data_IF_880782537351
#
_entry.id   IF_880782537351
#
_cell.length_a   1.000
_cell.length_b   1.000
_cell.length_c   1.000
_cell.angle_alpha   90.00
_cell.angle_beta   90.00
_cell.angle_gamma   90.00
#
_symmetry.space_group_name_H-M   'P 1'
#
loop_
_entity.id
_entity.type
_entity.pdbx_description
1 polymer ?
#
# COMPACT_ATOMS: atom_id res chain seq x y z
N UNK A 1 -68.39 -6.51 -28.70
CA UNK A 1 -67.32 -5.68 -27.76
C UNK A 1 -66.08 -6.48 -27.14
N UNK A 2 -64.98 -7.06 -27.37
CA UNK A 2 -63.80 -7.74 -26.67
C UNK A 2 -62.98 -6.69 -26.36
N UNK A 3 -63.07 -6.73 -24.99
CA UNK A 3 -61.94 -6.03 -24.24
C UNK A 3 -60.69 -6.53 -24.21
N UNK A 4 -59.27 -5.88 -25.07
CA UNK A 4 -58.06 -6.64 -24.48
C UNK A 4 -57.59 -5.88 -23.46
N UNK A 5 -57.42 -6.73 -22.20
CA UNK A 5 -56.73 -6.29 -20.82
C UNK A 5 -54.79 -6.46 -21.41
N UNK A 6 -54.57 -5.52 -21.27
CA UNK A 6 -52.99 -5.24 -21.80
C UNK A 6 -52.47 -5.25 -20.24
N UNK A 7 -51.64 -6.36 -19.99
CA UNK A 7 -50.82 -6.79 -18.50
C UNK A 7 -49.65 -6.11 -18.89
N UNK A 8 -48.84 -4.89 -18.31
CA UNK A 8 -47.63 -4.45 -18.02
C UNK A 8 -47.00 -5.15 -17.31
N UNK A 9 -45.70 -5.99 -17.46
CA UNK A 9 -44.95 -6.38 -16.56
C UNK A 9 -43.94 -5.28 -16.74
N UNK A 10 -43.72 -4.87 -14.97
CA UNK A 10 -42.45 -4.36 -14.58
C UNK A 10 -41.11 -5.09 -14.47
N UNK A 11 -40.22 -5.31 -15.14
CA UNK A 11 -38.94 -5.79 -14.71
C UNK A 11 -38.30 -5.04 -14.03
N UNK A 12 -38.44 -5.20 -12.38
CA UNK A 12 -37.39 -4.14 -11.80
C UNK A 12 -35.90 -4.95 -11.65
N UNK A 13 -35.01 -4.28 -12.64
CA UNK A 13 -33.56 -4.56 -12.96
C UNK A 13 -32.81 -4.62 -11.41
N UNK A 14 -32.97 -5.31 -10.65
CA UNK A 14 -31.88 -5.04 -9.42
C UNK A 14 -30.30 -5.13 -9.69
N UNK A 15 -29.78 -3.45 -10.38
CA UNK A 15 -28.32 -3.69 -10.35
C UNK A 15 -27.96 -4.02 -9.03
N UNK A 16 -27.06 -5.40 -8.98
CA UNK A 16 -26.19 -5.85 -7.69
C UNK A 16 -24.71 -5.25 -8.66
N UNK A 17 -24.30 -4.13 -7.69
CA UNK A 17 -23.24 -3.06 -7.73
C UNK A 17 -22.17 -4.33 -7.16
N UNK A 18 -21.91 -5.17 -7.94
CA UNK A 18 -20.38 -6.08 -7.88
C UNK A 18 -18.89 -4.84 -7.68
N UNK A 19 -18.97 -4.69 -6.59
CA UNK A 19 -17.60 -4.37 -6.19
C UNK A 19 -16.19 -4.97 -6.76
N UNK A 20 -15.81 -4.15 -7.39
CA UNK A 20 -14.61 -5.05 -8.66
C UNK A 20 -13.30 -4.62 -7.72
N UNK A 21 -13.03 -5.26 -7.28
CA UNK A 21 -12.04 -6.33 -6.35
C UNK A 21 -11.14 -6.72 -7.89
N UNK A 22 -10.30 -5.68 -8.45
CA UNK A 22 -9.41 -6.39 -9.19
C UNK A 22 -8.95 -7.69 -9.41
N UNK A 23 -8.99 -8.70 -8.22
CA UNK A 23 -8.41 -9.68 -8.49
C UNK A 23 -9.32 -11.04 -8.85
N UNK A 24 -8.77 -12.17 -8.86
CA UNK A 24 -9.93 -13.34 -9.72
C UNK A 24 -10.70 -13.52 -8.25
N UNK A 25 -11.86 -13.20 -8.39
CA UNK A 25 -13.13 -13.66 -7.38
C UNK A 25 -13.36 -15.03 -7.66
N UNK A 26 -13.28 -15.70 -7.46
CA UNK A 26 -13.88 -17.55 -6.89
C UNK A 26 -13.47 -18.03 -7.71
N UNK A 27 -11.91 -18.10 -7.71
CA UNK A 27 -11.24 -19.35 -7.96
C UNK A 27 -10.66 -20.22 -6.89
N UNK A 28 -11.69 -21.13 -6.88
CA UNK A 28 -11.20 -21.75 -5.69
C UNK A 28 -9.86 -22.71 -5.30
N UNK A 29 -9.43 -22.43 -4.40
CA UNK A 29 -7.77 -22.87 -4.71
C UNK A 29 -8.00 -24.33 -4.29
N UNK A 30 -7.36 -25.35 -5.27
CA UNK A 30 -7.38 -26.92 -4.99
C UNK A 30 -6.34 -26.98 -3.67
N UNK A 31 -6.69 -28.18 -3.41
CA UNK A 31 -6.30 -29.20 -2.30
C UNK A 31 -6.14 -28.23 -0.97
N UNK A 32 -6.92 -27.07 -0.46
CA UNK A 32 -6.98 -26.57 0.77
C UNK A 32 -8.03 -27.14 1.70
N UNK A 33 -8.13 -26.88 2.98
CA UNK A 33 -8.79 -27.67 4.07
C UNK A 33 -9.87 -26.60 4.14
N UNK A 34 -11.23 -26.96 4.09
CA UNK A 34 -12.83 -26.62 3.86
C UNK A 34 -13.32 -26.90 5.30
N UNK A 35 -13.97 -26.10 5.97
CA UNK A 35 -15.56 -26.26 6.45
C UNK A 35 -16.17 -27.33 6.37
N UNK A 36 -17.40 -27.97 7.04
CA UNK A 36 -18.19 -28.99 6.64
C UNK A 36 -19.70 -27.87 5.51
N UNK A 37 -19.65 -26.13 5.45
CA UNK A 37 -20.16 -25.72 4.77
C UNK A 37 -19.40 -25.23 3.69
N UNK A 38 -18.18 -25.69 3.07
CA UNK A 38 -17.48 -25.75 2.09
C UNK A 38 -16.60 -24.54 1.64
N UNK A 39 -16.41 -23.40 3.49
CA UNK A 39 -15.72 -22.47 3.26
C UNK A 39 -14.00 -22.79 3.48
N UNK A 40 -13.26 -22.32 2.93
CA UNK A 40 -11.78 -22.90 3.72
C UNK A 40 -11.80 -22.54 4.99
N UNK A 41 -10.89 -23.49 5.33
CA UNK A 41 -10.32 -23.93 6.77
C UNK A 41 -9.28 -23.30 7.31
N UNK A 42 -9.03 -21.84 7.26
CA UNK A 42 -7.66 -21.09 7.58
C UNK A 42 -7.25 -21.78 9.00
N UNK A 43 -8.07 -21.86 9.93
CA UNK A 43 -7.53 -22.70 11.09
C UNK A 43 -7.30 -23.70 11.64
N UNK A 44 -7.29 -24.99 10.30
CA UNK A 44 -6.51 -26.22 9.83
C UNK A 44 -5.08 -25.61 10.50
N UNK A 45 -4.68 -27.28 11.09
CA UNK A 45 -2.97 -27.16 11.22
C UNK A 45 -2.13 -26.85 10.02
N UNK A 46 -0.78 -26.55 10.21
CA UNK A 46 0.09 -25.94 8.86
C UNK A 46 0.44 -27.35 8.03
N UNK A 47 0.63 -27.23 7.20
CA UNK A 47 0.79 -28.34 5.87
C UNK A 47 2.20 -28.33 5.66
N UNK A 48 2.60 -29.23 5.64
CA UNK A 48 4.08 -30.10 5.56
C UNK A 48 4.49 -29.80 3.80
N UNK A 49 5.52 -29.90 3.59
CA UNK A 49 5.87 -30.08 1.86
C UNK A 49 6.25 -31.40 2.06
N UNK A 50 6.88 -32.19 0.93
CA UNK A 50 7.25 -33.44 0.67
C UNK A 50 8.15 -33.63 1.19
N UNK A 51 9.14 -33.00 1.45
CA UNK A 51 10.62 -32.78 2.20
C UNK A 51 10.38 -33.18 3.42
N UNK A 52 9.17 -33.22 4.48
CA UNK A 52 8.56 -33.28 5.61
C UNK A 52 8.69 -31.51 6.71
N UNK A 53 9.40 -30.23 5.91
CA UNK A 53 9.48 -29.44 6.62
C UNK A 53 7.91 -28.52 6.29
N UNK A 54 7.69 -27.68 6.87
CA UNK A 54 6.33 -26.68 6.82
C UNK A 54 6.47 -26.24 5.36
N UNK A 55 5.35 -26.17 4.73
CA UNK A 55 5.40 -25.31 3.45
C UNK A 55 4.53 -24.24 3.83
N UNK A 56 5.51 -23.19 3.08
CA UNK A 56 5.02 -21.75 2.97
C UNK A 56 4.36 -21.58 2.03
N UNK A 57 4.20 -22.55 0.94
CA UNK A 57 3.29 -21.86 -0.59
C UNK A 57 2.12 -21.27 -0.23
N UNK A 58 1.88 -20.24 -1.70
CA UNK A 58 0.56 -19.92 -1.71
C UNK A 58 0.69 -18.50 -1.38
N UNK A 59 -0.78 -17.74 -1.91
CA UNK A 59 -1.08 -16.68 -1.98
C UNK A 59 -0.68 -15.80 -0.52
N UNK A 60 -0.12 -15.00 -0.38
CA UNK A 60 -0.59 -14.61 0.95
C UNK A 60 -0.47 -12.77 0.98
N UNK A 61 -1.44 -12.04 1.76
CA UNK A 61 -0.89 -10.66 2.54
C UNK A 61 -0.74 -10.51 3.65
N UNK A 62 -0.62 -9.20 4.13
CA UNK A 62 0.16 -8.78 5.39
C UNK A 62 -0.09 -7.53 5.30
N UNK A 63 -0.26 -6.53 5.70
CA UNK A 63 -0.01 -5.45 6.05
C UNK A 63 0.58 -5.30 7.16
N UNK A 64 1.71 -5.42 7.84
CA UNK A 64 2.01 -4.77 8.71
C UNK A 64 1.97 -3.19 9.02
N UNK A 65 1.53 -3.34 10.43
CA UNK A 65 1.03 -0.91 10.40
C UNK A 65 2.59 -0.79 10.14
N UNK A 66 2.71 0.74 10.39
CA UNK A 66 3.76 1.30 10.32
C UNK A 66 4.89 0.84 11.03
N UNK A 67 5.98 0.41 10.53
CA UNK A 67 6.69 0.20 11.48
C UNK A 67 7.77 0.54 12.43
N UNK A 68 7.35 -0.19 13.78
CA UNK A 68 7.33 0.95 15.08
C UNK A 68 8.79 0.63 15.32
N UNK A 69 9.52 1.71 14.23
CA UNK A 69 11.20 1.51 15.10
C UNK A 69 11.19 2.19 16.13
N UNK A 70 12.02 2.07 17.37
CA UNK A 70 11.84 2.88 18.83
C UNK A 70 12.79 4.34 17.84
N UNK A 71 12.56 5.49 18.17
CA UNK A 71 13.45 6.43 17.77
C UNK A 71 14.74 6.44 18.26
N UNK A 72 14.99 5.68 19.68
CA UNK A 72 16.43 5.68 19.99
C UNK A 72 17.25 4.51 19.32
N UNK A 73 16.62 3.90 18.30
CA UNK A 73 17.02 2.83 17.26
C UNK A 73 18.10 3.94 16.03
N UNK A 74 17.53 4.97 15.82
CA UNK A 74 17.68 5.74 14.36
C UNK A 74 19.13 6.71 14.62
N UNK A 75 20.16 6.67 13.78
CA UNK A 75 21.07 7.74 14.67
C UNK A 75 20.24 8.87 13.81
N UNK A 76 21.37 10.33 14.60
CA UNK A 76 21.10 11.33 14.12
C UNK A 76 20.78 11.79 12.67
N UNK A 77 21.49 11.45 11.87
CA UNK A 77 21.37 11.34 10.13
C UNK A 77 20.12 10.86 9.68
N UNK A 78 20.02 9.66 10.21
CA UNK A 78 18.36 8.75 9.76
C UNK A 78 17.26 9.80 10.10
N UNK A 79 17.24 9.80 11.50
CA UNK A 79 16.30 11.07 11.75
C UNK A 79 16.03 12.36 10.97
N UNK A 80 17.27 12.69 10.71
CA UNK A 80 17.08 14.31 9.81
C UNK A 80 16.58 13.89 8.86
N UNK A 81 16.97 12.90 8.32
CA UNK A 81 16.62 12.09 6.58
C UNK A 81 14.71 12.03 6.51
N UNK A 82 14.90 11.47 7.62
CA UNK A 82 13.13 11.12 7.96
C UNK A 82 12.51 12.15 7.72
N UNK A 83 12.86 12.91 8.62
CA UNK A 83 12.34 14.50 8.58
C UNK A 83 12.35 15.41 7.22
N UNK A 84 13.49 15.34 6.81
CA UNK A 84 13.60 16.24 5.40
C UNK A 84 12.56 15.13 4.42
N UNK A 85 12.32 14.20 4.72
CA UNK A 85 11.48 13.27 3.23
C UNK A 85 10.07 13.62 3.43
N UNK A 86 9.81 13.80 5.31
CA UNK A 86 8.33 13.98 5.48
C UNK A 86 8.21 15.42 5.29
N UNK A 87 9.10 16.05 5.11
CA UNK A 87 9.26 17.88 4.78
C UNK A 87 9.09 17.86 3.43
N UNK A 88 9.27 16.69 2.84
CA UNK A 88 9.21 16.57 1.05
C UNK A 88 8.16 16.26 0.60
N UNK A 89 7.10 15.67 1.57
CA UNK A 89 6.18 14.23 1.25
C UNK A 89 6.48 13.13 0.78
N UNK A 90 7.07 12.95 0.88
CA UNK A 90 8.24 11.59 0.21
C UNK A 90 8.46 11.49 -0.97
N UNK A 91 8.27 12.97 -1.83
CA UNK A 91 8.31 12.75 -3.41
C UNK A 91 9.51 11.94 -4.02
N UNK A 92 10.26 12.11 -3.20
CA UNK A 92 11.68 10.89 -3.49
C UNK A 92 11.31 9.20 -3.63
N UNK A 93 10.13 9.17 -3.33
CA UNK A 93 10.21 7.54 -2.58
C UNK A 93 10.00 6.94 -3.98
N UNK A 94 11.39 5.83 -3.83
CA UNK A 94 11.59 4.75 -5.35
C UNK A 94 10.29 4.75 -6.01
N UNK A 95 9.40 4.11 -5.15
CA UNK A 95 8.46 3.23 -5.92
C UNK A 95 7.51 4.60 -7.23
N UNK A 96 7.66 5.83 -5.96
CA UNK A 96 6.72 6.67 -7.42
C UNK A 96 7.77 6.92 -8.40
N UNK A 97 8.67 6.19 -8.85
CA UNK A 97 9.61 6.50 -10.01
C UNK A 97 9.59 4.98 -10.46
N UNK A 98 8.86 4.38 -10.43
CA UNK A 98 8.92 2.73 -10.55
C UNK A 98 10.15 1.98 -10.40
N UNK A 99 10.31 2.33 -9.68
CA UNK A 99 11.87 1.91 -8.86
C UNK A 99 11.55 0.62 -8.13
N UNK A 100 12.07 -0.67 -8.12
CA UNK A 100 12.17 -1.72 -7.19
C UNK A 100 12.20 -1.47 -5.69
N UNK A 101 10.69 -1.74 -4.55
CA UNK A 101 10.69 -1.81 -3.35
C UNK A 101 11.55 -1.79 -2.83
N UNK A 102 13.02 -2.80 -3.07
CA UNK A 102 14.05 -3.21 -2.08
C UNK A 102 13.62 -3.73 -0.78
N UNK A 103 14.05 -3.94 0.38
CA UNK A 103 13.84 -5.19 1.34
C UNK A 103 12.70 -4.39 2.08
N UNK A 104 11.44 -3.73 1.72
CA UNK A 104 10.61 -3.44 2.14
C UNK A 104 9.82 -4.24 2.83
N UNK A 105 9.26 -4.61 4.12
CA UNK A 105 8.51 -5.82 4.10
C UNK A 105 7.18 -5.62 4.33
N UNK A 106 7.01 -4.25 3.75
CA UNK A 106 5.51 -3.81 3.66
C UNK A 106 4.94 -3.86 2.12
N UNK A 107 5.29 -5.01 1.33
CA UNK A 107 5.62 -4.59 0.44
C UNK A 107 4.08 -6.16 0.13
N UNK A 108 2.93 -5.49 -0.12
CA UNK A 108 1.41 -6.38 -0.22
C UNK A 108 1.10 -7.70 -0.42
N UNK A 109 0.60 -7.71 -1.96
CA UNK A 109 0.36 -9.37 -1.98
C UNK A 109 1.60 -9.85 -2.65
N UNK A 110 1.77 -11.02 -2.23
CA UNK A 110 3.24 -12.17 -2.13
C UNK A 110 2.86 -13.19 -2.30
N UNK A 111 3.08 -14.19 -3.21
CA UNK A 111 3.19 -15.57 -3.69
C UNK A 111 4.29 -16.40 -3.17
N UNK A 112 4.09 -17.27 -2.44
CA UNK A 112 5.87 -18.15 -1.97
C UNK A 112 5.81 -19.24 -2.81
N UNK A 113 6.67 -19.71 -3.39
CA UNK A 113 6.97 -20.96 -4.20
C UNK A 113 8.34 -21.43 -3.63
N UNK A 114 7.75 -22.44 -2.19
CA UNK A 114 8.95 -23.36 -1.75
C UNK A 114 9.27 -25.22 -2.79
N UNK A 115 10.51 -24.76 -2.91
CA UNK A 115 11.44 -25.94 -3.75
C UNK A 115 12.39 -26.15 -2.54
N UNK A 116 12.81 -27.46 -3.24
CA UNK A 116 14.16 -28.03 -1.83
C UNK A 116 15.62 -26.94 -1.77
N UNK A 117 15.64 -26.60 -2.68
CA UNK A 117 17.06 -25.85 -3.33
C UNK A 117 16.74 -24.26 -3.26
N UNK A 118 15.51 -23.85 -3.35
CA UNK A 118 15.33 -22.74 -3.27
C UNK A 118 13.64 -21.80 -2.90
N UNK A 119 13.43 -20.90 -2.41
CA UNK A 119 12.52 -20.70 -1.86
C UNK A 119 12.19 -19.10 -2.73
N UNK A 120 11.19 -18.87 -3.59
CA UNK A 120 11.23 -17.67 -4.57
C UNK A 120 9.93 -17.23 -3.45
N UNK A 121 10.23 -15.61 -3.92
CA UNK A 121 9.09 -14.58 -3.46
C UNK A 121 8.30 -14.32 -3.92
N UNK A 122 7.88 -14.07 -4.74
CA UNK A 122 7.05 -13.03 -6.40
C UNK A 122 6.06 -12.16 -5.34
N UNK A 123 6.23 -10.57 -5.56
CA UNK A 123 5.80 -9.82 -5.08
C UNK A 123 4.62 -9.61 -6.12
N UNK A 124 3.41 -9.07 -6.31
CA UNK A 124 2.25 -8.18 -7.12
C UNK A 124 2.96 -7.01 -8.03
N UNK A 125 4.07 -6.59 -7.41
CA UNK A 125 4.80 -5.46 -8.16
C UNK A 125 5.82 -5.75 -9.24
N UNK A 126 6.17 -6.96 -9.56
CA UNK A 126 6.76 -7.84 -10.48
C UNK A 126 8.47 -7.81 -10.17
N UNK A 127 8.19 -7.44 -8.66
CA UNK A 127 10.21 -7.75 -8.10
C UNK A 127 9.59 -9.61 -7.59
N UNK A 128 11.02 -9.82 -7.74
CA UNK A 128 10.98 -11.64 -6.49
C UNK A 128 11.89 -11.34 -5.87
N UNK A 129 11.98 -12.12 -4.64
CA UNK A 129 13.06 -12.41 -3.41
C UNK A 129 13.59 -14.05 -3.32
N UNK A 130 14.85 -14.06 -3.99
CA UNK A 130 15.08 -15.59 -3.97
C UNK A 130 15.86 -15.93 -2.50
N UNK A 131 16.13 -17.03 -2.21
CA UNK A 131 16.45 -17.64 -0.83
C UNK A 131 16.77 -18.96 -1.27
N UNK A 132 18.00 -18.97 -1.44
CA UNK A 132 18.93 -20.27 -1.66
C UNK A 132 19.06 -21.24 -0.33
N UNK A 133 18.45 -22.44 -0.65
CA UNK A 133 18.43 -23.16 0.73
C UNK A 133 19.47 -24.59 0.53
N UNK A 134 20.11 -24.39 -0.39
CA UNK A 134 21.15 -25.42 -1.03
C UNK A 134 22.67 -25.18 -0.10
N UNK A 135 22.51 -24.44 1.09
CA UNK A 135 23.94 -24.91 2.06
C UNK A 135 24.70 -23.94 2.10
N UNK A 136 24.62 -22.75 0.79
CA UNK A 136 25.49 -21.86 0.59
C UNK A 136 25.39 -21.06 1.57
N UNK A 137 26.61 -20.13 1.70
CA UNK A 137 26.91 -18.94 2.56
C UNK A 137 26.33 -17.47 1.90
N UNK A 138 26.05 -16.67 2.60
CA UNK A 138 26.33 -15.63 2.28
C UNK A 138 27.92 -14.84 2.04
N UNK A 139 28.15 -14.05 0.94
CA UNK A 139 29.27 -13.66 0.45
C UNK A 139 29.56 -12.68 1.09
N UNK A 140 30.85 -12.55 1.45
CA UNK A 140 31.42 -10.91 2.72
C UNK A 140 30.66 -10.02 1.85
N UNK A 141 31.09 -9.96 0.55
CA UNK A 141 31.10 -8.67 -0.38
C UNK A 141 30.54 -8.81 -1.88
N UNK A 142 28.97 -9.26 -1.52
CA UNK A 142 28.23 -9.56 -2.86
C UNK A 142 28.03 -8.49 -3.47
N UNK A 143 27.60 -8.34 -4.89
CA UNK A 143 27.51 -7.15 -5.70
C UNK A 143 25.94 -7.05 -5.25
N UNK A 144 25.57 -5.26 -5.50
CA UNK A 144 24.27 -4.55 -4.54
C UNK A 144 23.54 -5.03 -5.49
N UNK A 145 22.58 -5.73 -5.17
CA UNK A 145 21.33 -5.13 -5.39
C UNK A 145 19.71 -4.90 -4.93
N UNK A 146 18.85 -5.36 -5.73
CA UNK A 146 17.70 -4.17 -5.15
C UNK A 146 17.27 -4.96 -3.75
N UNK A 147 16.77 -6.67 -3.74
CA UNK A 147 16.66 -7.31 -3.28
C UNK A 147 17.47 -7.96 -2.36
N UNK A 148 18.98 -7.83 -2.39
CA UNK A 148 19.85 -8.62 -1.71
C UNK A 148 20.57 -9.70 -2.16
N UNK A 149 21.02 -10.23 -1.69
CA UNK A 149 21.37 -11.74 -2.04
C UNK A 149 20.79 -12.68 -0.27
N UNK A 150 20.06 -13.95 -0.57
CA UNK A 150 19.50 -14.34 0.89
C UNK A 150 19.74 -16.18 0.92
N UNK A 151 20.28 -16.29 1.97
CA UNK A 151 20.48 -17.96 2.15
C UNK A 151 19.42 -18.04 3.10
N UNK A 152 18.62 -19.38 2.98
CA UNK A 152 17.71 -20.08 4.03
C UNK A 152 18.51 -20.75 4.65
N UNK A 153 17.59 -21.69 5.87
CA UNK A 153 18.24 -22.47 6.54
C UNK A 153 16.71 -23.20 7.46
N UNK A 154 16.38 -24.57 7.66
CA UNK A 154 15.38 -24.59 8.61
C UNK A 154 15.82 -25.28 9.81
N UNK A 155 14.88 -24.53 10.90
CA UNK A 155 15.52 -25.13 12.49
C UNK A 155 13.99 -25.31 13.08
N UNK A 156 14.04 -26.54 12.83
CA UNK A 156 12.55 -27.30 13.82
C UNK A 156 11.42 -26.90 12.37
N UNK A 157 10.55 -26.59 12.50
CA UNK A 157 9.79 -25.89 11.77
C UNK A 157 9.63 -24.24 11.56
N UNK A 158 10.60 -23.54 11.46
CA UNK A 158 11.29 -22.34 11.01
C UNK A 158 12.10 -22.34 10.08
N UNK A 159 11.51 -21.47 9.24
CA UNK A 159 12.72 -21.04 8.08
C UNK A 159 13.26 -19.47 8.78
N UNK A 160 14.47 -19.84 8.32
CA UNK A 160 15.52 -18.41 8.84
C UNK A 160 16.00 -17.87 7.54
N UNK A 161 15.80 -16.57 7.39
CA UNK A 161 16.67 -15.98 6.16
C UNK A 161 17.08 -15.33 6.76
N UNK A 162 18.87 -15.56 5.85
CA UNK A 162 19.67 -14.20 6.29
C UNK A 162 20.22 -13.26 5.13
N UNK A 163 19.92 -11.99 4.78
CA UNK A 163 20.45 -11.37 3.82
C UNK A 163 21.38 -10.09 3.72
N UNK A 164 21.70 -9.84 2.63
CA UNK A 164 22.96 -8.74 2.53
C UNK A 164 23.00 -8.77 1.21
N UNK A 165 23.56 -7.37 0.89
CA UNK A 165 24.40 -7.31 -0.61
C UNK A 165 23.05 -6.13 -1.32
N UNK A 166 22.19 -5.16 -0.36
CA UNK A 166 21.05 -4.64 -0.62
C UNK A 166 22.01 -3.25 -1.25
N UNK A 167 21.36 -2.88 -2.66
CA UNK A 167 21.99 -1.52 -2.66
C UNK A 167 21.22 -0.52 -1.75
N UNK A 168 21.76 1.06 -1.80
CA UNK A 168 21.33 1.82 -0.85
C UNK A 168 19.84 2.79 -1.92
N UNK A 169 19.15 2.67 -2.44
CA UNK A 169 18.36 3.38 -3.61
C UNK A 169 16.96 3.08 -3.08
N UNK A 170 16.60 2.01 -1.63
CA UNK A 170 15.47 2.28 -1.36
C UNK A 170 15.23 2.46 0.13
N UNK A 171 13.82 2.44 0.44
CA UNK A 171 13.35 2.87 1.88
C UNK A 171 12.99 1.43 2.40
N UNK A 172 13.15 1.46 3.89
CA UNK A 172 12.62 0.02 4.57
C UNK A 172 11.25 0.55 5.02
N UNK A 173 10.44 1.75 4.92
CA UNK A 173 8.85 2.02 4.78
C UNK A 173 8.77 3.09 4.12
N UNK A 174 7.20 3.22 3.49
CA UNK A 174 6.69 4.35 3.69
C UNK A 174 7.07 5.62 4.07
N UNK A 175 7.29 5.74 4.96
CA UNK A 175 7.46 7.16 5.79
C UNK A 175 9.42 7.58 5.59
N UNK A 176 9.34 6.62 4.74
CA UNK A 176 11.23 7.36 4.36
C UNK A 176 11.85 6.95 5.31
N UNK A 177 11.86 5.27 6.10
CA UNK A 177 13.40 5.00 6.76
C UNK A 177 14.42 5.01 6.42
N UNK A 178 15.54 5.06 6.11
CA UNK A 178 16.32 4.80 5.42
C UNK A 178 17.49 3.68 5.76
N UNK A 179 17.81 2.72 4.91
CA UNK A 179 18.92 1.95 4.97
C UNK A 179 20.09 2.33 4.37
N UNK A 180 21.56 1.68 4.38
CA UNK A 180 22.68 1.99 3.61
C UNK A 180 23.07 0.53 2.75
N UNK A 181 24.24 0.20 1.89
CA UNK A 181 24.35 -0.93 1.48
C UNK A 181 25.13 -1.70 2.76
N UNK A 182 25.34 -1.58 4.11
CA UNK A 182 25.60 -2.29 5.09
C UNK A 182 24.72 -2.91 5.80
N UNK A 183 23.23 -2.54 5.11
CA UNK A 183 22.33 -3.39 5.63
C UNK A 183 22.21 -4.75 5.88
N UNK A 184 21.60 -5.45 6.71
CA UNK A 184 21.44 -6.66 7.07
C UNK A 184 20.13 -7.11 7.33
N UNK A 185 19.49 -7.78 7.51
CA UNK A 185 18.32 -9.08 7.28
C UNK A 185 17.96 -10.26 8.10
N UNK A 186 18.15 -10.52 9.24
CA UNK A 186 17.85 -11.47 9.43
C UNK A 186 15.98 -11.96 9.45
N UNK A 187 14.99 -12.66 8.92
CA UNK A 187 13.98 -13.19 8.77
C UNK A 187 13.93 -14.75 9.48
N UNK A 188 12.72 -14.55 10.16
CA UNK A 188 12.45 -15.82 10.63
C UNK A 188 10.67 -15.84 10.51
N UNK A 189 10.52 -17.11 9.52
CA UNK A 189 8.82 -17.66 9.05
C UNK A 189 8.63 -18.87 10.18
N UNK A 190 7.17 -18.67 11.00
CA UNK A 190 7.09 -19.26 11.42
C UNK A 190 5.10 -19.78 10.59
N UNK A 191 4.83 -20.10 10.27
CA UNK A 191 3.07 -20.76 9.70
C UNK A 191 2.49 -21.32 11.13
N UNK A 192 1.84 -20.40 11.73
CA UNK A 192 1.64 -20.65 13.15
C UNK A 192 0.01 -21.60 12.96
N UNK A 193 -0.91 -21.49 11.82
CA UNK A 193 -1.99 -22.76 11.19
C UNK A 193 -1.80 -22.24 9.57
N UNK A 194 -3.04 -22.95 9.31
CA UNK A 194 -3.39 -23.27 7.47
C UNK A 194 -2.89 -21.12 6.68
N UNK A 195 -3.77 -20.80 7.58
CA UNK A 195 -3.95 -19.49 7.04
C UNK A 195 -3.00 -18.30 7.67
N UNK A 196 -2.08 -18.24 8.82
CA UNK A 196 -0.96 -17.52 9.56
C UNK A 196 0.11 -17.87 9.66
N UNK A 197 1.14 -17.25 8.49
CA UNK A 197 2.42 -17.09 8.77
C UNK A 197 2.86 -15.56 9.29
N UNK A 198 3.77 -16.15 10.59
CA UNK A 198 4.16 -15.12 11.34
C UNK A 198 5.43 -15.07 10.74
N UNK A 199 6.23 -13.69 10.28
CA UNK A 199 7.55 -13.35 10.30
C UNK A 199 8.20 -12.18 11.13
N UNK A 200 9.31 -13.07 11.73
CA UNK A 200 10.18 -12.02 12.85
C UNK A 200 11.24 -11.47 11.89
N UNK A 201 11.13 -9.95 11.89
CA UNK A 201 12.24 -9.57 10.87
C UNK A 201 13.20 -9.04 11.79
N UNK A 202 14.58 -9.02 11.71
CA UNK A 202 15.48 -8.50 12.91
C UNK A 202 16.17 -7.25 11.69
N UNK A 203 16.95 -6.45 11.52
CA UNK A 203 17.12 -5.24 10.97
C UNK A 203 18.44 -4.95 11.67
N UNK A 204 20.10 -4.80 11.08
CA UNK A 204 20.95 -4.54 11.44
C UNK A 204 21.60 -3.69 10.19
N UNK A 205 21.83 -2.32 10.86
CA UNK A 205 22.70 -1.10 10.07
C UNK A 205 23.31 -0.43 10.35
N UNK A 206 24.78 -0.56 10.73
CA UNK A 206 25.23 0.63 11.66
C UNK A 206 25.28 1.99 10.76
N UNK A 207 24.90 2.37 9.53
CA UNK A 207 25.03 3.29 8.86
C UNK A 207 23.63 4.36 9.16
N UNK A 208 22.62 3.29 9.27
CA UNK A 208 21.21 3.74 9.74
C UNK A 208 21.02 4.00 10.94
N UNK A 209 20.80 2.69 11.76
CA UNK A 209 20.54 2.40 12.97
C UNK A 209 21.59 2.29 13.95
N UNK A 210 21.62 3.43 15.33
CA UNK A 210 22.51 3.03 16.63
C UNK A 210 22.36 1.58 17.01
N UNK A 211 21.18 1.01 17.03
CA UNK A 211 21.18 -0.93 17.16
C UNK A 211 20.24 -1.22 16.87
N UNK A 212 20.63 -2.88 16.47
CA UNK A 212 19.46 -3.79 15.85
C UNK A 212 18.28 -3.29 16.31
N UNK A 213 17.51 -3.55 15.32
CA UNK A 213 15.83 -3.30 16.19
C UNK A 213 15.19 -4.82 15.24
N UNK A 214 13.56 -5.34 16.02
CA UNK A 214 13.66 -6.66 15.57
C UNK A 214 11.55 -5.84 15.30
N UNK A 215 10.93 -6.63 14.39
CA UNK A 215 9.97 -6.52 14.46
C UNK A 215 8.97 -7.54 14.17
N UNK A 216 7.87 -7.57 14.20
CA UNK A 216 7.00 -9.18 13.81
C UNK A 216 5.93 -8.51 12.83
N UNK A 217 5.15 -9.30 12.46
CA UNK A 217 3.99 -9.14 11.36
C UNK A 217 3.72 -10.55 10.60
N UNK A 218 2.16 -10.43 10.63
CA UNK A 218 1.69 -11.85 10.29
C UNK A 218 0.94 -11.71 9.00
N UNK A 219 1.24 -12.68 8.27
CA UNK A 219 0.39 -12.69 6.52
C UNK A 219 -0.74 -13.39 6.66
N UNK A 220 -1.37 -13.14 6.10
CA UNK A 220 -2.98 -13.97 5.68
C UNK A 220 -2.94 -14.64 4.27
N UNK A 221 -3.34 -16.39 4.71
CA UNK A 221 -3.19 -16.59 3.23
C UNK A 221 -4.54 -16.49 2.55
N UNK A 222 -4.55 -15.66 1.42
CA UNK A 222 -5.49 -15.39 0.69
C UNK A 222 -6.31 -16.76 -0.35
N UNK A 223 -7.16 -17.45 0.30
CA UNK A 223 -8.46 -18.53 -0.19
C UNK A 223 -8.69 -18.22 -1.24
N UNK A 224 -9.12 -18.82 -2.30
CA UNK A 224 -10.46 -18.66 -3.42
C UNK A 224 -9.99 -17.36 -4.64
N UNK A 225 -8.32 -17.46 -4.25
CA UNK A 225 -8.12 -16.06 -5.28
C UNK A 225 -6.60 -16.10 -5.45
N UNK A 226 -6.62 -15.30 -6.37
CA UNK A 226 -4.72 -15.50 -7.14
C UNK A 226 -4.26 -14.03 -7.18
N UNK A 227 -3.00 -13.95 -6.69
CA UNK A 227 -2.31 -12.49 -7.29
C UNK A 227 -2.42 -12.25 -8.38
N UNK A 228 -2.80 -10.86 -8.94
CA UNK A 228 -2.12 -10.71 -10.13
C UNK A 228 -1.09 -9.41 -10.30
N UNK A 229 -0.69 -9.23 -11.00
CA UNK A 229 0.33 -8.30 -11.50
C UNK A 229 -0.18 -6.64 -11.22
N UNK A 230 0.69 -6.27 -10.28
CA UNK A 230 0.73 -4.13 -10.13
C UNK A 230 1.70 -3.87 -10.85
N UNK A 231 1.25 -3.53 -12.16
CA UNK A 231 2.58 -3.00 -13.31
C UNK A 231 2.27 -1.38 -12.63
N UNK A 232 3.63 -0.53 -11.98
CA UNK A 232 3.75 0.68 -11.87
C UNK A 232 3.53 1.62 -13.39
N UNK A 233 3.74 1.04 -14.41
CA UNK A 233 3.42 2.11 -15.16
C UNK A 233 2.32 2.28 -15.98
N UNK A 234 1.41 0.88 -15.33
CA UNK A 234 -0.08 1.60 -15.34
C UNK A 234 -0.94 2.61 -14.34
N UNK A 235 -0.13 2.04 -13.43
CA UNK A 235 -0.34 3.70 -12.14
C UNK A 235 0.32 4.54 -12.29
N UNK A 236 1.30 4.92 -13.20
CA UNK A 236 2.13 6.00 -13.77
C UNK A 236 1.44 6.52 -14.30
N UNK A 237 0.45 5.95 -15.52
CA UNK A 237 -0.66 6.26 -16.53
C UNK A 237 -1.24 7.27 -16.24
N UNK A 238 -1.51 7.28 -14.74
CA UNK A 238 -2.49 8.52 -13.56
C UNK A 238 -1.14 9.61 -14.01
N UNK A 239 -0.56 9.58 -13.84
CA UNK A 239 0.99 11.10 -14.26
C UNK A 239 1.14 11.34 -15.60
N UNK A 240 0.98 10.28 -16.09
CA UNK A 240 0.75 10.82 -18.14
C UNK A 240 -1.03 11.38 -18.56
N UNK A 241 -1.75 10.98 -17.87
CA UNK A 241 -2.76 11.62 -17.86
C UNK A 241 -3.04 12.94 -17.10
N UNK A 242 -1.98 13.59 -16.64
CA UNK A 242 -2.53 14.94 -16.14
C UNK A 242 -2.71 16.33 -17.64
N UNK A 243 -2.41 15.51 -18.65
CA UNK A 243 -2.21 16.32 -20.00
C UNK A 243 -3.44 15.86 -20.45
N UNK A 244 -4.26 14.33 -20.35
CA UNK A 244 -5.67 13.84 -20.75
C UNK A 244 -6.79 14.83 -19.38
N UNK A 245 -6.27 15.00 -17.61
CA UNK A 245 -7.14 15.18 -17.14
C UNK A 245 -7.56 16.88 -17.51
N UNK A 246 -5.90 17.52 -17.47
CA UNK A 246 -6.17 19.03 -18.25
C UNK A 246 -6.98 19.21 -19.31
N UNK A 247 -7.40 18.36 -20.18
CA UNK A 247 -7.89 18.11 -21.57
C UNK A 247 -9.45 18.01 -21.11
N UNK A 248 -9.73 17.46 -19.85
CA UNK A 248 -11.58 17.07 -19.67
C UNK A 248 -11.47 17.88 -18.45
N UNK A 249 -10.68 18.52 -18.21
CA UNK A 249 -11.16 19.65 -17.35
C UNK A 249 -12.34 20.40 -17.63
N UNK A 250 -13.60 20.91 -16.69
CA UNK A 250 -14.95 21.32 -17.00
C UNK A 250 -14.21 22.65 -16.42
N UNK A 251 -15.24 23.97 -16.34
CA UNK A 251 -15.25 24.91 -16.15
C UNK A 251 -16.62 24.84 -14.80
N UNK A 252 -16.40 25.12 -13.95
CA UNK A 252 -16.56 25.38 -12.74
C UNK A 252 -17.20 26.25 -11.79
N UNK A 253 -18.69 27.02 -11.46
CA UNK A 253 -18.34 28.38 -11.53
C UNK A 253 -17.79 29.52 -10.03
N UNK A 254 -17.55 30.17 -9.83
CA UNK A 254 -16.87 30.76 -8.55
C UNK A 254 -17.76 30.40 -7.82
N UNK A 255 -18.94 30.91 -7.39
CA UNK A 255 -20.16 30.29 -6.43
C UNK A 255 -20.02 29.08 -6.21
N UNK A 256 -19.74 28.22 -6.74
CA UNK A 256 -19.83 26.71 -6.51
C UNK A 256 -18.25 26.61 -5.75
N UNK A 257 -17.28 26.60 -6.37
CA UNK A 257 -15.72 26.65 -5.95
C UNK A 257 -15.58 26.88 -4.24
N UNK A 258 -16.16 28.47 -4.62
CA UNK A 258 -16.29 29.16 -2.75
C UNK A 258 -16.64 27.82 -1.86
N UNK A 259 -17.87 27.08 -2.44
CA UNK A 259 -18.18 25.80 -1.68
C UNK A 259 -17.62 25.22 -0.42
N UNK A 260 -16.30 24.81 -1.21
CA UNK A 260 -15.43 23.86 -0.67
C UNK A 260 -14.06 24.33 0.03
N UNK A 261 -14.36 26.11 0.08
CA UNK A 261 -13.29 26.65 0.82
C UNK A 261 -13.37 26.24 2.28
N UNK A 262 -12.09 25.83 3.04
CA UNK A 262 -12.37 25.47 4.00
C UNK A 262 -10.94 25.03 5.04
N UNK A 263 -10.93 24.39 6.29
CA UNK A 263 -9.77 23.49 6.86
C UNK A 263 -10.55 22.01 6.96
N UNK A 264 -9.88 21.31 6.89
CA UNK A 264 -10.08 19.58 6.85
C UNK A 264 -9.56 18.97 7.80
N UNK A 265 -9.34 18.21 8.59
CA UNK A 265 -8.58 17.27 8.82
C UNK A 265 -8.86 15.85 8.91
N UNK A 266 -7.56 15.06 8.77
CA UNK A 266 -7.62 13.47 7.86
C UNK A 266 -6.46 13.32 8.75
N UNK A 267 -6.02 11.45 8.64
CA UNK A 267 -5.37 11.25 8.62
C UNK A 267 -4.67 10.93 7.47
N UNK A 268 -3.32 11.34 7.65
CA UNK A 268 -1.87 10.65 5.99
C UNK A 268 -1.34 9.56 7.20
N UNK A 269 -1.70 8.52 6.06
CA UNK A 269 -1.23 8.00 6.82
C UNK A 269 -1.66 7.16 8.32
N UNK A 270 -0.68 7.65 9.20
CA UNK A 270 -0.88 7.61 10.75
C UNK A 270 -0.84 8.75 11.84
N UNK A 271 -0.61 9.64 10.50
CA UNK A 271 -0.37 11.31 11.36
C UNK A 271 -1.73 12.00 11.29
N UNK A 272 -2.06 12.89 11.99
CA UNK A 272 -3.24 13.67 11.97
C UNK A 272 -2.59 15.01 10.62
N UNK A 273 -3.09 15.47 9.73
CA UNK A 273 -2.89 16.26 8.92
C UNK A 273 -4.37 17.34 8.60
N UNK A 274 -4.04 18.39 8.38
CA UNK A 274 -4.67 19.79 8.11
C UNK A 274 -4.61 20.03 6.79
N UNK A 275 -4.92 20.11 6.16
CA UNK A 275 -5.23 20.92 4.56
C UNK A 275 -6.39 21.80 4.02
N UNK A 276 -5.64 22.66 3.77
CA UNK A 276 -6.34 23.75 3.98
C UNK A 276 -7.12 24.37 2.45
N UNK A 277 -8.04 24.29 2.00
CA UNK A 277 -8.84 24.05 0.21
C UNK A 277 -8.94 25.79 0.37
N UNK A 278 -8.08 26.86 -0.93
CA UNK A 278 -8.36 27.83 -1.00
C UNK A 278 -8.77 28.31 -2.25
N UNK A 279 -9.89 29.64 -2.70
CA UNK A 279 -9.80 29.60 -3.98
C UNK A 279 -8.74 31.21 -4.24
N UNK A 280 -8.64 31.11 -5.75
CA UNK A 280 -7.52 31.75 -6.16
C UNK A 280 -7.67 32.25 -7.42
N UNK A 281 -8.15 33.64 -7.94
CA UNK A 281 -8.10 33.55 -9.23
C UNK A 281 -9.07 32.75 -10.00
N UNK A 282 -10.24 32.17 -9.52
CA UNK A 282 -11.11 31.68 -9.96
C UNK A 282 -10.79 29.32 -9.68
N UNK A 283 -9.54 29.53 -9.19
CA UNK A 283 -9.43 27.92 -9.29
C UNK A 283 -8.93 27.50 -7.18
N UNK A 284 -9.07 26.66 -7.82
CA UNK A 284 -9.46 25.74 -6.05
C UNK A 284 -7.82 25.30 -6.12
N UNK A 285 -6.94 26.06 -4.86
CA UNK A 285 -5.74 25.26 -3.97
C UNK A 285 -5.92 24.31 -2.63
N UNK A 286 -5.26 23.00 -2.59
CA UNK A 286 -5.26 22.38 -1.72
C UNK A 286 -3.88 23.08 -1.11
N UNK A 287 -3.72 23.24 0.44
CA UNK A 287 -2.08 23.37 0.54
C UNK A 287 -2.34 22.58 2.23
N UNK A 288 -1.24 22.24 2.41
CA UNK A 288 -1.09 20.64 3.65
C UNK A 288 -1.16 19.23 3.59
N UNK A 289 -1.29 19.46 2.30
CA UNK A 289 -1.44 17.77 1.86
C UNK A 289 0.07 17.35 1.56
N UNK A 290 0.54 18.09 0.21
CA UNK A 290 1.78 17.53 -0.30
C UNK A 290 2.69 18.35 -0.43
N UNK A 291 2.98 19.23 0.54
CA UNK A 291 3.41 20.32 0.55
C UNK A 291 3.34 21.85 -0.13
N UNK A 292 3.60 22.32 -0.94
CA UNK A 292 3.39 23.89 -1.70
C UNK A 292 2.60 23.56 -2.19
N UNK A 293 1.50 24.39 -2.29
CA UNK A 293 0.19 24.81 -2.92
C UNK A 293 -0.58 23.37 -4.36
N UNK A 294 -1.18 22.81 -3.98
CA UNK A 294 -1.49 21.89 -5.37
C UNK A 294 -2.86 22.72 -5.76
N UNK A 295 -2.53 22.75 -7.12
CA UNK A 295 -3.68 23.12 -8.21
C UNK A 295 -4.86 21.73 -8.39
N UNK A 296 -5.94 22.52 -7.55
CA UNK A 296 -7.72 21.55 -8.22
C UNK A 296 -8.07 21.37 -9.38
N UNK A 297 -8.19 20.38 -10.41
CA UNK A 297 -8.73 20.66 -11.91
C UNK A 297 -9.95 19.88 -11.66
N UNK A 298 -11.35 20.49 -12.01
CA UNK A 298 -12.38 20.29 -11.81
C UNK A 298 -12.54 19.03 -13.28
N UNK A 299 -13.20 18.18 -12.59
CA UNK A 299 -13.71 16.96 -13.27
C UNK A 299 -15.07 16.82 -13.56
N UNK A 300 -16.09 17.36 -12.37
CA UNK A 300 -17.24 18.03 -11.91
C UNK A 300 -17.19 18.50 -11.03
N UNK A 301 -18.55 19.41 -10.74
CA UNK A 301 -19.09 19.90 -9.86
C UNK A 301 -17.98 19.41 -8.88
N UNK A 302 -18.20 18.67 -8.22
CA UNK A 302 -17.65 17.53 -7.05
C UNK A 302 -16.10 16.83 -6.84
N UNK A 303 -16.24 16.49 -8.38
CA UNK A 303 -14.66 15.66 -8.22
C UNK A 303 -13.61 16.74 -9.13
N UNK A 304 -12.50 16.90 -8.42
CA UNK A 304 -10.94 17.35 -8.47
C UNK A 304 -9.75 16.57 -8.69
N UNK A 305 -8.77 16.77 -9.74
CA UNK A 305 -7.84 16.27 -9.72
C UNK A 305 -6.20 17.12 -9.06
N UNK A 306 -5.41 16.52 -8.35
CA UNK A 306 -4.23 17.35 -8.23
C UNK A 306 -3.58 17.42 -9.19
N UNK A 307 -1.99 18.21 -9.43
CA UNK A 307 -0.84 18.01 -10.18
C UNK A 307 -0.43 17.04 -9.39
N UNK A 308 -0.55 16.56 -8.35
CA UNK A 308 0.41 14.66 -8.26
C UNK A 308 -0.26 13.76 -8.19
N UNK A 309 -1.29 13.72 -9.38
CA UNK A 309 -2.22 12.37 -9.14
C UNK A 309 -2.77 12.27 -8.13
N UNK A 310 -3.50 13.30 -7.08
CA UNK A 310 -4.39 12.91 -5.99
C UNK A 310 -5.93 13.43 -6.82
N UNK A 311 -6.80 12.58 -6.54
CA UNK A 311 -8.25 12.97 -6.25
C UNK A 311 -8.76 13.24 -5.66
N UNK A 312 -9.80 14.53 -5.18
CA UNK A 312 -10.49 14.95 -4.20
C UNK A 312 -11.79 14.46 -4.87
N UNK A 313 -12.46 14.35 -4.07
CA UNK A 313 -14.33 13.99 -4.46
C UNK A 313 -14.78 14.53 -3.12
N UNK A 314 -15.59 16.06 -3.40
CA UNK A 314 -16.72 16.10 -2.40
C UNK A 314 -18.13 15.74 -2.25
N UNK A 315 -18.63 15.82 -0.62
CA UNK A 315 -19.82 15.31 -0.34
C UNK A 315 -20.85 15.40 -1.72
N UNK A 316 -21.58 14.72 -2.46
CA UNK A 316 -22.43 15.20 -3.67
C UNK A 316 -23.77 16.17 -2.84
N UNK A 317 -24.10 16.05 -1.27
CA UNK A 317 -24.88 16.81 -0.76
C UNK A 317 -25.07 18.29 -1.14
N UNK A 318 -23.49 19.08 -1.33
CA UNK A 318 -23.43 20.40 -1.69
C UNK A 318 -23.15 21.15 -0.40
N UNK A 319 -22.96 20.44 0.58
CA UNK A 319 -22.48 21.04 1.88
C UNK A 319 -20.68 20.21 1.66
N UNK A 320 -20.05 20.63 1.53
CA UNK A 320 -18.50 20.10 1.81
C UNK A 320 -18.04 19.62 3.14
N UNK A 321 -18.63 18.71 3.63
CA UNK A 321 -18.45 18.44 4.64
C UNK A 321 -17.25 17.68 4.80
N UNK A 322 -16.54 16.74 3.62
CA UNK A 322 -15.94 15.88 4.06
C UNK A 322 -15.14 16.27 2.17
N UNK A 323 -13.91 15.59 2.22
CA UNK A 323 -13.56 15.11 1.00
C UNK A 323 -12.59 13.97 1.38
N UNK A 324 -12.79 12.63 0.26
CA UNK A 324 -11.72 11.93 0.37
C UNK A 324 -10.09 12.08 -0.72
N UNK A 325 -9.19 11.38 -0.54
CA UNK A 325 -8.28 11.53 -1.43
C UNK A 325 -8.02 10.25 -1.45
N UNK A 326 -8.40 9.97 -2.59
CA UNK A 326 -8.25 8.57 -3.87
C UNK A 326 -6.72 8.28 -3.95
N UNK A 327 -5.94 7.41 -3.31
CA UNK A 327 -4.78 6.93 -3.30
C UNK A 327 -4.61 5.64 -3.88
N UNK A 328 -3.81 5.04 -4.46
CA UNK A 328 -4.10 3.58 -4.95
C UNK A 328 -2.90 2.61 -4.56
N UNK A 329 -2.25 3.37 -3.78
CA UNK A 329 -1.21 2.55 -2.88
C UNK A 329 -1.48 2.08 -1.69
N UNK A 330 -2.41 3.07 -0.42
CA UNK A 330 -2.77 3.07 1.02
C UNK A 330 -4.10 2.98 1.12
N UNK A 331 -5.22 3.30 0.38
CA UNK A 331 -6.41 3.18 0.56
C UNK A 331 -6.82 4.92 0.88
N UNK A 332 -7.97 4.86 0.48
CA UNK A 332 -8.93 6.11 0.61
C UNK A 332 -8.82 7.09 1.64
N UNK A 333 -8.24 8.77 1.75
CA UNK A 333 -7.77 8.90 3.28
C UNK A 333 -9.21 10.05 2.88
N UNK A 334 -10.33 9.93 4.62
CA UNK A 334 -11.08 10.78 4.64
C UNK A 334 -10.91 12.11 4.89
N UNK A 335 -10.87 13.16 5.21
CA UNK A 335 -10.69 14.13 5.30
C UNK A 335 -12.16 14.94 5.82
N UNK A 336 -12.30 15.06 6.95
CA UNK A 336 -13.34 16.27 7.22
C UNK A 336 -13.11 17.30 7.71
N UNK A 337 -14.15 18.05 6.92
CA UNK A 337 -14.11 20.02 7.30
C UNK A 337 -14.48 20.21 9.03
N UNK A 338 -13.45 21.28 9.22
CA UNK A 338 -13.32 21.58 10.67
C UNK A 338 -14.43 22.81 10.57
N UNK A 339 -15.44 22.76 11.75
CA UNK A 339 -15.98 24.11 12.18
C UNK A 339 -15.01 25.07 12.71
N UNK A 340 -14.68 26.19 11.95
CA UNK A 340 -13.70 26.91 12.44
C UNK A 340 -14.33 28.12 13.82
N UNK A 341 -13.88 28.65 14.94
CA UNK A 341 -14.72 29.37 15.87
C UNK A 341 -14.90 30.72 14.94
N UNK A 342 -15.81 31.08 15.06
CA UNK A 342 -16.66 32.72 14.16
C UNK A 342 -15.36 33.63 14.61
N UNK A 343 -14.69 33.37 15.24
CA UNK A 343 -13.14 34.93 15.36
C UNK A 343 -12.31 34.57 14.41
N UNK A 344 -12.36 33.74 13.44
CA UNK A 344 -11.10 33.60 12.45
C UNK A 344 -11.76 33.14 11.14
N UNK A 345 -13.19 34.20 10.64
CA UNK A 345 -13.56 34.36 9.87
C UNK A 345 -12.71 35.54 9.27
N UNK A 346 -12.37 35.59 7.55
CA UNK A 346 -11.28 36.31 7.29
C UNK A 346 -12.97 37.80 6.81
N UNK A 347 -12.58 38.80 7.04
CA UNK A 347 -13.92 39.94 6.92
C UNK A 347 -13.90 40.38 5.81
N UNK A 348 -14.95 40.72 4.86
CA UNK A 348 -15.27 41.12 3.98
C UNK A 348 -14.64 41.61 3.07
#
# INVERSE_FOLDING_TARGET
MRGALTVAIVVSSAAVALSANGQWLNHPTPDIPRTSDGKPNLAAPAPRAADGHIDLSGPWTGRPGVIGVPDEALTATSKALVREREENYFRDRPAFNCQPSGPEPMLGWRRIIQMPSVIAIAYENLTYHLIFMDGRKLEANPERTWMGYSVGRWEGDTLVVDSFGFNDRTWLDGRGLPHTDALRTTERYVRRNFGQLQVELTVTDPGAFANPWTMTYTLEFQADTEMIESVCEERSRWIGRLSDVEQSAITVSPQTLAKYVGVYSGLWVTRPRTVRIQLEGGTLYANGLLGEKVRLIPHSETSFSGTDGLSFDFDPDGNPAAFMVERHVSGDWKYKRLSLPESQTPGN
#
